data_IF_477792908041
#
_entry.id   IF_477792908041
#
_cell.length_a   1.000
_cell.length_b   1.000
_cell.length_c   1.000
_cell.angle_alpha   90.00
_cell.angle_beta   90.00
_cell.angle_gamma   90.00
#
_symmetry.space_group_name_H-M   'P 1'
#
loop_
_entity.id
_entity.type
_entity.pdbx_description
1 polymer ?
#
# COMPACT_ATOMS: atom_id res chain seq x y z
N UNK A 1 17.01 12.17 17.28
CA UNK A 1 16.85 11.84 16.01
C UNK A 1 15.96 11.78 15.51
N UNK A 2 15.14 12.00 14.45
CA UNK A 2 13.87 11.75 13.85
C UNK A 2 13.83 10.21 13.03
N UNK A 3 13.64 8.72 13.39
CA UNK A 3 13.06 7.78 12.43
C UNK A 3 12.64 7.73 11.57
N UNK A 4 12.09 7.25 10.38
CA UNK A 4 10.61 6.77 9.70
C UNK A 4 10.71 5.78 9.26
N UNK A 5 9.38 4.78 9.69
CA UNK A 5 9.50 3.85 8.25
C UNK A 5 7.78 3.75 7.57
N UNK A 6 8.20 3.43 6.55
CA UNK A 6 7.15 3.42 5.48
C UNK A 6 6.79 1.89 4.89
N UNK A 7 5.95 1.29 5.23
CA UNK A 7 5.16 0.23 4.41
C UNK A 7 3.72 0.92 3.76
N UNK A 8 3.96 -0.60 2.23
CA UNK A 8 2.72 -0.23 1.49
C UNK A 8 2.56 -1.63 1.16
N UNK A 9 0.97 -1.68 1.27
CA UNK A 9 0.46 -2.49 0.98
C UNK A 9 -0.61 -2.50 -0.36
N UNK A 10 -0.76 -3.54 -1.36
CA UNK A 10 -1.30 -2.95 -2.79
C UNK A 10 -2.29 -4.52 -2.41
N UNK A 11 -3.80 -4.48 -3.00
CA UNK A 11 -4.38 -5.83 -3.96
C UNK A 11 -4.64 -4.87 -4.31
N UNK A 12 -5.41 -5.74 -5.50
CA UNK A 12 -6.41 -5.92 -6.40
C UNK A 12 -7.16 -6.98 -6.83
N UNK A 13 -8.26 -6.59 -7.69
CA UNK A 13 -9.12 -7.61 -8.51
C UNK A 13 -10.20 -7.65 -9.51
N UNK A 14 -10.90 -8.60 -9.79
CA UNK A 14 -11.65 -8.14 -11.03
C UNK A 14 -13.01 -9.08 -11.11
N UNK A 15 -14.01 -7.99 -11.05
CA UNK A 15 -15.53 -8.39 -10.69
C UNK A 15 -16.17 -9.17 -11.36
N UNK A 16 -15.62 -9.17 -12.86
CA UNK A 16 -16.09 -10.51 -13.73
C UNK A 16 -14.86 -11.90 -13.54
N UNK A 17 -13.96 -11.66 -12.93
CA UNK A 17 -12.98 -12.54 -12.89
C UNK A 17 -13.40 -13.67 -11.50
N UNK A 18 -13.11 -12.64 -10.41
CA UNK A 18 -13.29 -13.37 -9.24
C UNK A 18 -14.65 -12.60 -8.35
N UNK A 19 -15.49 -11.84 -8.78
CA UNK A 19 -16.42 -10.85 -8.05
C UNK A 19 -15.68 -9.68 -6.73
N UNK A 20 -15.94 -9.46 -6.04
CA UNK A 20 -14.97 -8.61 -5.19
C UNK A 20 -14.27 -9.04 -4.47
N UNK A 21 -13.46 -10.15 -4.32
CA UNK A 21 -12.39 -11.11 -3.94
C UNK A 21 -11.06 -10.54 -4.57
N UNK A 22 -9.91 -10.44 -3.68
CA UNK A 22 -8.45 -9.96 -4.67
C UNK A 22 -7.87 -11.31 -5.08
N UNK A 23 -7.37 -11.01 -6.22
CA UNK A 23 -7.03 -12.11 -7.10
C UNK A 23 -4.99 -11.87 -6.76
N UNK A 24 -4.92 -10.14 -6.84
CA UNK A 24 -3.46 -9.86 -6.81
C UNK A 24 -3.34 -9.03 -5.35
N UNK A 25 -2.35 -9.58 -4.92
CA UNK A 25 -1.85 -9.31 -3.77
C UNK A 25 -0.20 -8.70 -3.68
N UNK A 26 0.44 -8.62 -4.81
CA UNK A 26 2.00 -7.98 -5.04
C UNK A 26 1.78 -6.29 -4.98
N UNK A 27 3.05 -5.95 -4.79
CA UNK A 27 3.10 -4.45 -4.81
C UNK A 27 3.09 -3.78 -6.56
N UNK A 28 2.51 -4.84 -7.69
CA UNK A 28 2.31 -4.71 -8.80
C UNK A 28 0.97 -4.97 -8.87
N UNK A 29 0.10 -5.02 -7.92
CA UNK A 29 -1.28 -5.37 -8.04
C UNK A 29 -2.00 -4.22 -9.28
N UNK A 30 -1.72 -3.69 -8.72
CA UNK A 30 -2.93 -2.66 -9.36
C UNK A 30 -2.31 -2.24 -10.79
N UNK A 31 -0.70 -2.38 -11.56
CA UNK A 31 -0.34 -2.18 -12.71
C UNK A 31 -0.88 -3.85 -13.51
N UNK A 32 -0.80 -4.72 -12.91
CA UNK A 32 -1.53 -5.66 -13.18
C UNK A 32 -3.40 -5.64 -14.05
N UNK A 33 -3.86 -5.22 -12.34
CA UNK A 33 -5.46 -5.07 -12.90
C UNK A 33 -5.65 -3.56 -13.69
N UNK A 34 -5.06 -2.79 -14.08
CA UNK A 34 -5.18 -1.98 -15.06
C UNK A 34 -4.92 -2.62 -16.70
N UNK A 35 -3.51 -3.62 -16.35
CA UNK A 35 -3.47 -3.88 -17.97
C UNK A 35 -4.61 -5.37 -18.50
N UNK A 36 -5.42 -5.87 -16.72
CA UNK A 36 -6.58 -6.61 -17.35
C UNK A 36 -7.40 -6.31 -18.00
N UNK A 37 -8.12 -4.95 -17.38
CA UNK A 37 -9.02 -3.90 -17.53
C UNK A 37 -8.87 -3.92 -19.02
N UNK A 38 -7.41 -3.14 -19.60
CA UNK A 38 -7.10 -3.07 -21.11
C UNK A 38 -7.74 -4.05 -21.81
N UNK A 39 -7.14 -5.32 -21.56
CA UNK A 39 -6.66 -6.49 -22.12
C UNK A 39 -8.15 -7.12 -22.53
N UNK A 40 -9.06 -7.19 -21.31
CA UNK A 40 -9.95 -7.52 -21.56
C UNK A 40 -11.44 -7.41 -21.28
N UNK A 41 -11.50 -6.04 -21.10
CA UNK A 41 -12.58 -5.12 -20.88
C UNK A 41 -13.29 -5.32 -19.82
N UNK A 42 -12.23 -5.72 -18.93
CA UNK A 42 -13.26 -6.01 -17.58
C UNK A 42 -13.14 -5.07 -16.19
N UNK A 43 -14.48 -5.03 -15.82
CA UNK A 43 -14.28 -3.70 -14.32
C UNK A 43 -13.44 -5.06 -13.51
N UNK A 44 -11.95 -3.77 -13.19
CA UNK A 44 -11.32 -4.14 -12.12
C UNK A 44 -10.89 -3.12 -11.17
N UNK A 45 -10.72 -3.34 -9.59
CA UNK A 45 -10.37 -2.65 -8.74
C UNK A 45 -9.38 -2.67 -8.12
N UNK A 46 -8.42 -1.73 -7.45
CA UNK A 46 -7.35 -1.65 -6.45
C UNK A 46 -6.92 -0.83 -5.40
N UNK A 47 -6.62 -1.48 -4.12
CA UNK A 47 -6.76 -0.91 -3.20
C UNK A 47 -5.02 -0.67 -2.49
N UNK A 48 -4.77 0.30 -2.29
CA UNK A 48 -3.62 1.08 -1.46
C UNK A 48 -3.26 1.18 0.11
N UNK A 49 -2.66 0.73 0.79
CA UNK A 49 -2.69 0.84 2.24
C UNK A 49 -1.46 1.35 2.62
N UNK A 50 -1.08 3.10 2.80
CA UNK A 50 0.15 3.55 3.07
C UNK A 50 0.63 3.56 4.65
N UNK A 51 1.17 3.18 4.86
CA UNK A 51 1.77 3.19 6.56
C UNK A 51 2.88 4.19 6.90
N UNK A 52 2.62 4.93 7.34
CA UNK A 52 3.96 5.39 7.38
C UNK A 52 4.03 5.96 8.89
N UNK A 53 5.36 5.61 9.33
CA UNK A 53 5.16 5.94 11.24
C UNK A 53 6.96 5.89 11.61
N UNK A 54 6.43 7.62 12.64
CA UNK A 54 7.89 8.82 13.03
C UNK A 54 8.12 7.94 14.22
N UNK A 55 9.53 8.00 14.21
CA UNK A 55 9.75 7.93 16.19
C UNK A 55 10.88 9.14 16.30
N UNK A 56 10.95 9.96 17.39
CA UNK A 56 11.59 10.85 17.77
C UNK A 56 12.28 10.35 19.05
N UNK A 57 13.76 10.53 19.12
CA UNK A 57 14.50 10.03 20.47
C UNK A 57 15.04 11.64 21.27
N UNK A 58 14.01 11.73 22.75
CA UNK A 58 13.93 12.42 23.65
C UNK A 58 15.03 12.93 23.29
N UNK A 59 15.38 14.37 23.33
CA UNK A 59 16.88 15.43 23.75
C UNK A 59 17.07 15.22 25.13
N UNK A 60 17.78 14.25 25.73
CA UNK A 60 17.73 14.47 27.22
C UNK A 60 18.18 16.30 27.44
N UNK A 61 17.16 16.94 28.53
CA UNK A 61 17.34 17.90 28.67
C UNK A 61 19.01 18.40 29.13
N UNK A 62 19.79 18.65 29.21
CA UNK A 62 21.41 19.06 29.85
C UNK A 62 20.54 19.50 31.28
N UNK A 63 20.84 18.78 32.69
CA UNK A 63 20.49 19.41 33.72
C UNK A 63 21.90 20.68 33.69
N UNK A 64 21.14 22.00 33.84
CA UNK A 64 21.85 23.05 34.46
C UNK A 64 22.13 22.81 35.92
N UNK A 65 23.78 22.50 36.33
CA UNK A 65 23.56 22.89 37.25
C UNK A 65 23.78 24.16 37.79
#
# INVERSE_FOLDING_TARGET
MLTRSTSVNVIAGCFDCNGSEAIWTAKNAMAVAARHAEAKGHKTWADQTLSVRYACVPVEKAKTS
#
